data_IF_726796278552
#
_entry.id   IF_726796278552
#
_cell.length_a   1.000
_cell.length_b   1.000
_cell.length_c   1.000
_cell.angle_alpha   90.00
_cell.angle_beta   90.00
_cell.angle_gamma   90.00
#
_symmetry.space_group_name_H-M   'P 1'
#
loop_
_entity.id
_entity.type
_entity.pdbx_description
1 polymer ?
#
# COMPACT_ATOMS: atom_id res chain seq x y z
N UNK A 1 18.33 0.76 0.47
CA UNK A 1 18.76 1.87 1.34
C UNK A 1 18.48 3.11 0.12
N UNK A 2 18.67 2.95 -0.73
CA UNK A 2 17.80 3.96 -2.35
C UNK A 2 16.60 4.58 -2.08
N UNK A 3 15.47 2.93 -1.74
CA UNK A 3 14.42 3.26 -1.10
C UNK A 3 14.21 4.27 -0.06
N UNK A 4 14.80 4.52 0.71
CA UNK A 4 14.84 5.06 2.06
C UNK A 4 15.44 6.59 1.74
N UNK A 5 16.50 6.68 0.83
CA UNK A 5 17.19 7.78 0.77
C UNK A 5 16.15 8.66 -0.02
N UNK A 6 15.08 8.14 -1.25
CA UNK A 6 13.78 8.32 -2.20
C UNK A 6 13.17 9.27 -1.72
N UNK A 7 12.41 8.19 -0.11
CA UNK A 7 11.65 7.83 0.60
C UNK A 7 11.74 9.45 1.63
N UNK A 8 12.80 9.88 2.04
CA UNK A 8 13.27 10.90 3.08
C UNK A 8 13.46 12.13 2.28
N UNK A 9 13.92 12.33 0.96
CA UNK A 9 13.83 13.48 -0.11
C UNK A 9 12.82 13.88 -0.25
N UNK A 10 11.88 12.91 -0.59
CA UNK A 10 10.39 13.39 -1.39
C UNK A 10 9.88 14.07 0.29
N UNK A 11 9.51 13.14 1.61
CA UNK A 11 9.02 13.69 2.88
C UNK A 11 10.23 14.89 2.79
N UNK A 12 11.05 15.41 3.09
CA UNK A 12 11.75 16.46 2.89
C UNK A 12 11.08 17.28 2.36
N UNK A 13 11.03 17.29 1.25
CA UNK A 13 10.41 18.07 0.09
C UNK A 13 9.02 19.14 0.36
N UNK A 14 8.24 17.88 0.64
CA UNK A 14 6.98 17.93 1.06
C UNK A 14 6.68 18.91 2.25
N UNK A 15 7.71 18.98 3.56
CA UNK A 15 7.75 19.55 4.51
C UNK A 15 8.18 21.24 4.57
N UNK A 16 8.82 21.23 3.32
CA UNK A 16 9.21 22.29 3.07
C UNK A 16 8.50 23.35 2.12
N UNK A 17 7.57 22.63 1.10
CA UNK A 17 5.94 23.00 0.25
C UNK A 17 5.55 22.88 1.54
N UNK A 18 5.05 22.67 2.82
CA UNK A 18 4.17 23.24 3.30
C UNK A 18 4.94 24.66 4.06
N UNK A 19 6.27 24.68 4.85
CA UNK A 19 6.77 25.41 5.20
C UNK A 19 6.62 26.89 4.22
N UNK A 20 6.49 27.15 2.78
CA UNK A 20 6.55 28.23 2.17
C UNK A 20 5.12 28.67 2.47
N UNK A 21 4.20 27.84 2.48
CA UNK A 21 3.03 28.31 2.37
C UNK A 21 2.62 28.33 4.31
N UNK A 22 3.46 28.51 5.05
CA UNK A 22 3.10 28.94 6.13
C UNK A 22 2.36 27.84 7.09
N UNK A 23 2.35 26.65 6.74
CA UNK A 23 2.22 25.27 7.47
C UNK A 23 3.14 24.14 8.14
N UNK A 24 2.47 24.39 9.01
CA UNK A 24 3.87 23.80 10.07
C UNK A 24 3.18 22.30 10.66
N UNK A 25 3.73 21.32 9.37
CA UNK A 25 3.74 19.78 9.88
C UNK A 25 4.96 19.47 10.25
N UNK A 26 4.34 17.71 10.73
CA UNK A 26 5.55 16.88 11.18
C UNK A 26 5.69 15.97 10.24
N UNK A 27 6.79 14.92 10.29
CA UNK A 27 6.55 13.50 9.75
C UNK A 27 6.62 12.74 11.04
N UNK A 28 6.23 11.66 10.22
CA UNK A 28 6.07 10.08 11.00
C UNK A 28 5.87 8.73 10.57
N UNK A 29 6.81 7.41 11.02
CA UNK A 29 6.72 6.53 10.53
C UNK A 29 5.54 5.91 10.63
N UNK A 30 4.49 5.36 9.34
CA UNK A 30 2.86 5.21 9.19
C UNK A 30 3.00 3.51 8.69
N UNK A 31 2.25 3.43 9.35
CA UNK A 31 1.68 1.92 8.78
C UNK A 31 -0.03 2.11 8.32
N UNK A 32 -0.21 1.18 7.30
CA UNK A 32 -1.61 0.91 7.04
C UNK A 32 -2.27 -0.75 6.56
N UNK A 33 -2.62 -0.77 7.66
CA UNK A 33 -2.58 -2.55 7.95
C UNK A 33 -4.11 -2.63 7.30
N UNK A 34 -4.79 -3.77 6.31
CA UNK A 34 -5.61 -4.00 5.56
C UNK A 34 -5.69 -5.51 5.95
N UNK A 35 -6.77 -6.29 5.83
CA UNK A 35 -7.03 -7.73 6.05
C UNK A 35 -7.77 -8.38 5.01
N UNK A 36 -7.87 -9.49 4.70
CA UNK A 36 -9.40 -9.74 3.36
C UNK A 36 -9.67 -11.03 4.01
N UNK A 37 -10.29 -11.78 3.94
CA UNK A 37 -10.66 -13.02 4.59
C UNK A 37 -11.66 -13.74 3.61
N UNK A 38 -11.43 -14.92 2.99
CA UNK A 38 -12.11 -15.89 2.05
C UNK A 38 -12.43 -17.16 2.36
N UNK A 39 -13.47 -17.61 2.40
CA UNK A 39 -13.75 -18.48 2.17
C UNK A 39 -13.22 -20.27 1.37
N UNK A 40 -13.62 -20.98 1.76
CA UNK A 40 -13.25 -22.33 0.86
C UNK A 40 -13.63 -22.40 -0.08
N UNK A 41 -13.50 -22.37 -1.42
CA UNK A 41 -14.25 -23.01 -2.31
C UNK A 41 -14.48 -21.55 -3.36
N UNK A 42 -13.69 -20.14 -2.85
CA UNK A 42 -14.68 -18.85 -3.55
C UNK A 42 -13.33 -18.68 -4.14
N UNK A 43 -11.89 -19.39 -5.29
CA UNK A 43 -11.57 -18.82 -5.89
C UNK A 43 -12.32 -18.30 -7.41
N UNK A 44 -11.42 -17.10 -7.53
CA UNK A 44 -11.92 -16.16 -8.64
C UNK A 44 -12.45 -14.92 -8.13
N UNK A 45 -13.04 -14.86 -6.60
CA UNK A 45 -13.85 -13.72 -6.15
C UNK A 45 -13.24 -12.60 -5.56
N UNK A 46 -13.59 -11.70 -5.72
CA UNK A 46 -12.30 -10.46 -5.37
C UNK A 46 -13.12 -10.11 -4.01
N UNK A 47 -12.30 -9.09 -3.20
CA UNK A 47 -12.75 -8.29 -2.34
C UNK A 47 -12.22 -7.26 -2.01
N UNK A 48 -12.54 -5.61 -1.48
CA UNK A 48 -12.37 -3.90 -2.05
C UNK A 48 -12.18 -3.84 -0.51
N UNK A 49 -11.03 -3.17 0.22
CA UNK A 49 -10.31 -2.29 1.06
C UNK A 49 -10.31 -1.40 0.57
N UNK A 50 -10.35 0.24 1.16
CA UNK A 50 -9.95 1.37 1.15
C UNK A 50 -9.13 2.04 1.75
N UNK A 51 -8.13 2.25 1.78
CA UNK A 51 -7.13 3.37 2.41
C UNK A 51 -7.83 4.58 2.31
N UNK A 52 -7.95 5.06 3.23
CA UNK A 52 -8.87 6.98 3.14
C UNK A 52 -8.08 7.59 4.18
N UNK A 53 -7.77 8.83 3.77
CA UNK A 53 -6.86 9.92 4.04
C UNK A 53 -7.46 10.86 4.84
N UNK A 54 -6.97 11.25 5.87
CA UNK A 54 -7.66 12.35 6.34
C UNK A 54 -7.60 13.65 5.88
N UNK A 55 -8.46 14.73 5.67
CA UNK A 55 -8.55 16.14 4.97
C UNK A 55 -7.18 16.89 5.18
N UNK A 56 -6.59 16.84 6.96
CA UNK A 56 -5.07 17.39 7.20
C UNK A 56 -4.70 16.70 7.43
N UNK A 57 -4.04 15.03 6.22
CA UNK A 57 -3.25 14.31 6.51
C UNK A 57 -2.40 14.19 4.73
N UNK A 58 -1.23 13.94 5.13
CA UNK A 58 -0.99 13.22 3.99
C UNK A 58 0.08 12.17 4.11
N UNK A 59 -0.14 10.94 3.30
CA UNK A 59 0.74 9.73 3.70
C UNK A 59 1.48 9.32 2.12
N UNK A 60 2.94 8.81 2.38
CA UNK A 60 3.76 8.39 1.29
C UNK A 60 4.11 7.45 1.79
N UNK A 61 3.61 6.20 0.81
CA UNK A 61 3.97 4.99 1.42
C UNK A 61 4.94 4.39 0.11
N UNK A 62 6.15 3.77 0.28
CA UNK A 62 6.85 2.94 -0.42
C UNK A 62 7.02 1.57 -0.59
N UNK A 63 6.45 1.28 0.30
CA UNK A 63 6.97 -0.65 0.73
C UNK A 63 5.36 -1.00 0.98
N UNK A 64 5.18 -2.23 0.43
CA UNK A 64 3.97 -3.43 0.85
C UNK A 64 4.31 -4.61 1.09
N UNK A 65 4.18 -4.89 2.39
CA UNK A 65 4.15 -6.36 3.11
C UNK A 65 2.87 -6.78 2.97
N UNK A 66 3.21 -8.20 2.83
CA UNK A 66 2.41 -9.19 2.74
C UNK A 66 2.22 -10.22 3.23
N UNK A 67 1.40 -11.07 3.74
CA UNK A 67 1.22 -12.43 4.26
C UNK A 67 -0.07 -13.01 3.61
N UNK A 68 -0.61 -14.17 3.50
CA UNK A 68 -1.37 -14.83 2.92
C UNK A 68 -1.09 -16.08 2.95
N UNK A 69 -2.52 -16.97 3.11
CA UNK A 69 -2.37 -18.24 3.46
C UNK A 69 -2.15 -19.04 1.96
N UNK A 70 -2.68 -18.82 1.28
CA UNK A 70 -2.90 -18.92 -0.25
C UNK A 70 -2.53 -18.02 -1.14
N UNK A 71 -2.52 -18.39 -2.67
CA UNK A 71 -2.05 -17.52 -4.01
C UNK A 71 -3.47 -16.70 -3.64
N UNK A 72 -3.06 -15.23 -4.62
CA UNK A 72 -4.41 -14.08 -4.52
C UNK A 72 -3.23 -13.02 -5.54
N UNK A 73 -4.51 -12.31 -6.50
CA UNK A 73 -3.77 -11.10 -7.33
C UNK A 73 -4.64 -9.98 -6.49
N UNK A 74 -3.91 -8.75 -6.85
CA UNK A 74 -3.63 -7.49 -6.05
C UNK A 74 -3.79 -6.52 -7.32
N UNK A 75 -4.93 -5.70 -6.87
CA UNK A 75 -5.12 -4.04 -7.99
C UNK A 75 -5.07 -3.27 -6.86
N UNK A 76 -4.48 -2.06 -7.66
CA UNK A 76 -4.66 -0.87 -6.37
C UNK A 76 -4.84 -0.12 -7.76
N UNK A 77 -6.06 0.83 -7.16
CA UNK A 77 -6.72 2.13 -7.68
C UNK A 77 -6.93 3.23 -7.01
N UNK A 78 -5.87 4.69 -7.45
CA UNK A 78 -6.11 5.59 -6.70
C UNK A 78 -7.40 6.36 -7.59
N UNK A 79 -8.52 6.58 -6.69
CA UNK A 79 -9.46 7.05 -6.60
C UNK A 79 -9.93 8.46 -7.44
N UNK A 80 -8.94 9.68 -7.12
CA UNK A 80 -8.77 10.64 -7.18
C UNK A 80 -8.61 10.75 -8.48
N UNK A 81 -7.54 9.75 -9.24
CA UNK A 81 -6.98 10.09 -10.45
C UNK A 81 -7.45 9.29 -11.61
N UNK A 82 -8.66 8.31 -11.15
CA UNK A 82 -8.62 7.42 -11.56
C UNK A 82 -7.82 6.03 -11.85
N UNK A 83 -6.37 6.27 -11.92
CA UNK A 83 -5.07 5.26 -12.07
C UNK A 83 -5.11 4.05 -11.61
N UNK A 84 -4.99 3.14 -12.36
CA UNK A 84 -4.37 1.93 -11.86
C UNK A 84 -2.75 1.70 -11.50
N UNK A 85 -2.12 1.51 -10.75
CA UNK A 85 -0.71 1.25 -10.38
C UNK A 85 -0.34 0.20 -11.34
N UNK A 86 -0.96 -0.38 -12.08
CA UNK A 86 -0.51 -1.78 -12.43
C UNK A 86 -1.29 -1.86 -14.04
N UNK A 87 -1.04 -1.77 -14.93
CA UNK A 87 -1.61 -2.34 -16.49
C UNK A 87 -2.64 -3.59 -16.03
N UNK A 88 -2.61 -4.68 -15.05
CA UNK A 88 -3.06 -5.57 -14.72
C UNK A 88 -3.00 -6.20 -13.38
N UNK A 89 -4.08 -7.31 -13.22
CA UNK A 89 -4.08 -7.84 -11.29
C UNK A 89 -2.73 -8.38 -11.46
N UNK A 90 -1.62 -8.35 -10.25
CA UNK A 90 -0.29 -8.68 -9.73
C UNK A 90 -0.55 -10.15 -8.92
N UNK A 91 0.16 -11.17 -9.24
CA UNK A 91 -0.50 -12.25 -8.75
C UNK A 91 0.68 -12.14 -7.28
N UNK A 92 0.71 -12.71 -6.81
CA UNK A 92 1.55 -12.65 -4.93
C UNK A 92 2.79 -13.35 -5.23
N UNK A 93 2.88 -14.21 -5.92
CA UNK A 93 4.22 -14.43 -6.45
C UNK A 93 4.87 -13.71 -6.99
N UNK A 94 4.42 -13.14 -8.43
CA UNK A 94 5.46 -12.56 -8.69
C UNK A 94 5.13 -10.42 -8.13
N UNK A 95 4.60 -10.52 -6.85
CA UNK A 95 4.28 -9.34 -6.06
C UNK A 95 6.18 -9.43 -5.21
N UNK A 96 6.32 -10.07 -4.81
CA UNK A 96 7.64 -9.95 -4.02
C UNK A 96 9.07 -9.81 -4.54
N UNK A 97 9.46 -8.15 -4.27
CA UNK A 97 10.83 -8.50 -4.61
C UNK A 97 11.85 -8.93 -3.71
N UNK A 98 11.04 -9.62 -2.47
CA UNK A 98 11.71 -10.56 -1.01
C UNK A 98 11.03 -11.62 -0.91
N UNK A 99 11.52 -12.25 -0.65
CA UNK A 99 10.31 -13.50 -0.18
C UNK A 99 11.53 -14.02 0.69
N UNK A 100 10.40 -14.56 1.65
CA UNK A 100 10.85 -15.54 3.16
C UNK A 100 11.10 -16.75 2.83
N UNK A 101 12.22 -17.56 3.72
CA UNK A 101 12.61 -18.65 2.81
C UNK A 101 11.33 -19.74 3.69
N UNK A 102 10.68 -20.38 2.68
CA UNK A 102 10.22 -21.20 3.54
C UNK A 102 8.42 -20.90 3.20
N UNK A 103 8.04 -19.61 2.82
CA UNK A 103 6.82 -18.82 2.24
C UNK A 103 6.67 -18.43 1.40
N UNK A 104 5.45 -19.21 0.77
CA UNK A 104 5.89 -19.11 -0.87
C UNK A 104 4.29 -17.49 -0.78
N UNK A 105 3.49 -16.92 0.11
CA UNK A 105 2.80 -15.94 -0.08
C UNK A 105 2.56 -14.74 1.06
N UNK A 106 4.17 -14.81 1.24
CA UNK A 106 4.92 -13.61 2.41
C UNK A 106 5.90 -13.06 1.33
N UNK A 107 5.64 -11.42 1.88
CA UNK A 107 7.10 -11.08 0.53
C UNK A 107 6.53 -9.50 1.19
N UNK A 108 7.61 -8.72 0.65
CA UNK A 108 7.94 -7.01 0.34
C UNK A 108 7.70 -7.05 -0.82
N UNK A 109 7.06 -5.96 -1.30
CA UNK A 109 6.91 -5.13 -2.52
C UNK A 109 7.05 -3.80 -2.23
N UNK A 110 8.57 -3.57 -2.54
CA UNK A 110 9.49 -2.20 -2.74
C UNK A 110 8.44 -1.32 -4.00
N UNK A 111 8.32 -0.32 -4.37
CA UNK A 111 7.70 0.70 -4.93
C UNK A 111 9.01 1.83 -5.15
N UNK A 112 9.63 1.57 -6.65
CA UNK A 112 10.73 2.47 -6.90
C UNK A 112 10.25 4.04 -6.80
N UNK A 113 8.99 4.22 -6.59
CA UNK A 113 8.50 5.86 -6.58
C UNK A 113 7.99 5.63 -5.89
N UNK A 114 7.81 6.56 -4.32
CA UNK A 114 6.94 6.43 -3.78
C UNK A 114 5.31 6.82 -3.89
N UNK A 115 3.97 6.22 -3.47
CA UNK A 115 2.95 6.75 -3.71
C UNK A 115 2.46 7.48 -2.52
N UNK A 116 1.98 9.01 -3.03
CA UNK A 116 1.83 9.82 -2.13
C UNK A 116 -0.01 9.67 -2.87
N UNK A 117 -0.42 9.50 -1.09
CA UNK A 117 -2.00 9.87 -0.96
C UNK A 117 -2.46 11.32 -0.15
N UNK A 118 -3.11 12.11 -0.51
CA UNK A 118 -3.14 13.26 -0.30
C UNK A 118 -4.66 13.02 0.72
N UNK A 119 -4.70 14.64 1.26
CA UNK A 119 -6.11 14.47 2.24
C UNK A 119 -7.42 14.32 0.88
N UNK A 120 -8.67 13.92 1.68
CA UNK A 120 -9.16 13.54 0.65
C UNK A 120 -9.17 12.18 0.36
N UNK A 121 -7.88 11.68 -0.52
CA UNK A 121 -7.56 10.91 -1.21
C UNK A 121 -7.95 9.56 -0.80
N UNK A 122 -8.26 8.65 -1.94
CA UNK A 122 -8.95 7.00 -1.29
C UNK A 122 -7.83 6.60 -2.47
N UNK A 123 -7.58 4.86 -1.70
CA UNK A 123 -6.46 4.08 -2.55
C UNK A 123 -7.66 2.90 -2.35
N UNK A 124 -8.38 2.54 -3.60
CA UNK A 124 -9.15 1.33 -3.59
C UNK A 124 -7.99 -0.01 -3.98
N UNK A 125 -8.23 -1.18 -2.83
CA UNK A 125 -7.08 -2.18 -2.91
C UNK A 125 -8.09 -3.20 -3.21
N UNK A 126 -8.15 -3.89 -4.38
CA UNK A 126 -8.94 -5.07 -4.89
C UNK A 126 -7.76 -6.29 -4.38
N UNK A 127 -8.61 -7.39 -3.70
CA UNK A 127 -7.40 -8.72 -4.16
C UNK A 127 -8.58 -9.68 -4.52
N UNK A 128 -8.23 -10.03 -5.46
CA UNK A 128 -8.42 -11.65 -6.31
C UNK A 128 -7.89 -13.01 -5.48
N UNK A 129 -9.15 -13.54 -4.78
CA UNK A 129 -8.31 -14.57 -3.99
C UNK A 129 -8.50 -16.16 -5.68
N UNK A 130 -7.03 -16.58 -4.82
CA UNK A 130 -6.23 -17.71 -6.54
C UNK A 130 -6.42 -19.07 -5.49
N UNK A 131 -6.96 -19.26 -3.98
CA UNK A 131 -6.65 -19.89 -3.40
C UNK A 131 -8.00 -21.06 -3.45
N UNK A 132 -8.31 -22.80 -3.59
CA UNK A 132 -9.49 -23.31 -3.43
C UNK A 132 -9.85 -23.24 -1.72
N UNK A 133 -8.50 -23.27 -1.08
CA UNK A 133 -8.93 -23.09 0.55
C UNK A 133 -9.07 -22.24 0.88
N UNK A 134 -9.38 -21.84 2.32
CA UNK A 134 -9.52 -20.68 2.78
C UNK A 134 -8.71 -19.65 3.04
N UNK A 135 -8.83 -18.56 2.83
CA UNK A 135 -7.26 -17.35 2.42
C UNK A 135 -7.63 -16.46 3.21
N UNK A 136 -6.28 -16.06 4.24
CA UNK A 136 -6.64 -14.97 4.69
C UNK A 136 -5.40 -14.14 4.35
N UNK A 137 -5.75 -13.02 3.81
CA UNK A 137 -4.63 -12.23 2.82
C UNK A 137 -4.49 -10.77 3.72
N UNK A 138 -3.46 -10.68 4.32
CA UNK A 138 -2.56 -9.24 5.07
C UNK A 138 -1.94 -8.68 4.33
N UNK A 139 -2.32 -7.13 4.12
CA UNK A 139 -1.21 -6.40 3.99
C UNK A 139 -1.25 -5.22 4.95
N UNK A 140 0.29 -4.51 4.78
CA UNK A 140 0.76 -3.39 5.23
C UNK A 140 1.46 -2.86 4.71
N UNK A 141 1.00 -1.39 4.35
CA UNK A 141 1.26 -0.35 3.59
C UNK A 141 2.12 0.46 4.56
N UNK A 142 3.46 0.65 4.50
CA UNK A 142 4.62 1.38 5.03
C UNK A 142 5.47 2.49 4.53
N UNK A 143 4.91 3.55 4.92
CA UNK A 143 5.47 5.07 4.39
C UNK A 143 5.64 5.90 6.01
N UNK A 144 5.42 7.31 5.28
CA UNK A 144 5.65 8.17 6.26
C UNK A 144 3.98 9.24 6.12
N UNK A 145 3.72 9.50 7.50
CA UNK A 145 2.18 10.27 7.19
C UNK A 145 2.70 12.16 7.60
N UNK A 146 2.36 12.96 7.16
CA UNK A 146 2.73 13.91 7.36
C UNK A 146 1.33 14.63 7.89
N UNK A 147 1.53 15.49 8.95
CA UNK A 147 0.18 16.16 9.77
C UNK A 147 0.46 17.05 10.43
N UNK A 148 -0.03 18.23 10.45
CA UNK A 148 -0.29 19.40 11.55
C UNK A 148 0.38 18.61 12.50
N UNK A 149 0.96 19.48 13.38
CA UNK A 149 1.37 19.67 14.75
C UNK A 149 0.09 19.63 15.66
#
# INVERSE_FOLDING_TARGET
>A
MEDKIVLNELVAKKLQEFRDNGEDKISYNYSYPLEFSFNANTSGTSQVEKITISGSQLFIFNQINFYADGDFDIVLKDVATGRVLSEQAINSQVLSDVNFTGFQYKGIHKLDIPKILSGNGELNVVIYNRSASANTVKLNFKGVSINSR
#
